data_IF_825760606171
#
_entry.id   IF_825760606171
#
_cell.length_a   1.000
_cell.length_b   1.000
_cell.length_c   1.000
_cell.angle_alpha   90.00
_cell.angle_beta   90.00
_cell.angle_gamma   90.00
#
_symmetry.space_group_name_H-M   'P 1'
#
loop_
_entity.id
_entity.type
_entity.pdbx_description
1 polymer ?
#
# COMPACT_ATOMS: atom_id res chain seq x y z
N UNK A 1 25.50 -12.45 -9.15
CA UNK A 1 24.49 -11.62 -8.32
C UNK A 1 23.20 -12.03 -7.96
N UNK A 2 23.16 -11.93 -6.87
CA UNK A 2 21.61 -12.06 -6.56
C UNK A 2 21.42 -10.49 -6.22
N UNK A 3 20.33 -9.74 -7.87
CA UNK A 3 20.21 -8.63 -7.52
C UNK A 3 19.39 -8.66 -6.09
N UNK A 4 19.85 -7.84 -5.59
CA UNK A 4 19.32 -7.43 -4.08
C UNK A 4 18.13 -6.10 -4.56
N UNK A 5 16.67 -6.48 -4.55
CA UNK A 5 15.78 -5.37 -4.78
C UNK A 5 15.34 -4.60 -3.45
N UNK A 6 15.54 -3.95 -2.93
CA UNK A 6 14.49 -3.23 -1.81
C UNK A 6 13.17 -2.86 -1.89
N UNK A 7 12.22 -2.72 -1.56
CA UNK A 7 10.59 -2.81 -1.59
C UNK A 7 10.44 -1.55 -1.96
N UNK A 8 9.94 -0.79 -3.52
CA UNK A 8 9.98 0.30 -3.46
C UNK A 8 8.47 0.85 -2.92
N UNK A 9 7.73 1.62 -1.67
CA UNK A 9 7.19 2.38 -1.28
C UNK A 9 6.37 3.45 -1.64
N UNK A 10 5.37 3.65 -2.40
CA UNK A 10 4.72 4.67 -2.76
C UNK A 10 3.57 5.41 -2.33
N UNK A 11 3.99 6.18 -1.53
CA UNK A 11 2.70 6.77 -0.82
C UNK A 11 1.97 8.35 -1.28
N UNK A 12 0.64 7.90 -2.18
CA UNK A 12 -0.06 8.83 -2.60
C UNK A 12 0.76 9.34 -3.90
N UNK A 13 1.07 8.63 -4.73
CA UNK A 13 2.61 9.35 -5.48
C UNK A 13 1.66 9.89 -6.84
N UNK A 14 -0.08 10.32 -6.88
CA UNK A 14 -0.29 10.51 -8.08
C UNK A 14 -1.63 11.81 -7.67
N UNK A 15 -1.13 12.35 -6.53
CA UNK A 15 -2.33 13.36 -5.37
C UNK A 15 -2.75 14.32 -6.75
N UNK A 16 -1.57 14.79 -6.90
CA UNK A 16 -1.77 16.51 -7.78
C UNK A 16 -2.11 15.96 -9.23
N UNK A 17 -1.71 14.86 -10.29
CA UNK A 17 -2.24 14.37 -11.29
C UNK A 17 -3.40 14.49 -12.05
N UNK A 18 -3.75 14.65 -12.68
CA UNK A 18 -5.09 14.55 -13.57
C UNK A 18 -5.13 13.20 -14.14
N UNK A 19 -6.71 13.06 -13.73
CA UNK A 19 -7.21 11.57 -13.87
C UNK A 19 -7.01 10.92 -15.33
N UNK A 20 -6.44 11.58 -16.25
CA UNK A 20 -6.15 10.90 -17.54
C UNK A 20 -4.90 10.71 -17.35
N UNK A 21 -4.14 10.80 -17.23
CA UNK A 21 -2.19 10.52 -17.10
C UNK A 21 -2.56 9.48 -16.17
N UNK A 22 -3.31 8.70 -14.92
CA UNK A 22 -3.14 7.71 -14.22
C UNK A 22 -3.05 6.51 -14.65
N UNK A 23 -3.88 6.02 -15.96
CA UNK A 23 -3.80 4.71 -16.09
C UNK A 23 -2.41 4.53 -16.82
N UNK A 24 -1.88 5.33 -17.50
CA UNK A 24 -0.30 5.16 -18.39
C UNK A 24 0.54 4.82 -17.33
N UNK A 25 0.06 5.47 -16.68
CA UNK A 25 1.30 5.51 -15.08
C UNK A 25 0.96 3.88 -14.15
N UNK A 26 0.21 3.69 -14.01
CA UNK A 26 -0.24 2.25 -13.33
C UNK A 26 -0.17 1.12 -14.39
N UNK A 27 -0.43 1.54 -15.64
CA UNK A 27 0.54 0.14 -16.52
C UNK A 27 2.03 0.26 -16.59
N UNK A 28 2.72 1.19 -16.51
CA UNK A 28 4.43 1.10 -16.30
C UNK A 28 4.71 0.78 -14.77
N UNK A 29 4.04 1.34 -13.89
CA UNK A 29 4.20 0.29 -12.57
C UNK A 29 4.00 -0.83 -12.40
N UNK A 30 2.66 -1.54 -13.41
CA UNK A 30 2.78 -2.97 -13.46
C UNK A 30 3.49 -3.55 -13.83
N UNK A 31 4.14 -3.22 -15.10
CA UNK A 31 5.18 -3.97 -16.00
C UNK A 31 6.86 -3.86 -15.33
N UNK A 32 6.80 -2.57 -14.22
CA UNK A 32 8.11 -2.59 -13.35
C UNK A 32 7.86 -3.86 -12.81
N UNK A 33 6.58 -4.63 -11.96
CA UNK A 33 6.64 -5.19 -10.91
C UNK A 33 7.64 -6.85 -11.34
N UNK A 34 8.27 -6.98 -12.20
CA UNK A 34 8.69 -7.96 -13.03
C UNK A 34 9.84 -7.95 -12.14
N UNK A 35 11.08 -6.85 -11.85
CA UNK A 35 12.15 -7.01 -11.19
C UNK A 35 11.98 -6.24 -9.66
N UNK A 36 11.04 -5.70 -9.17
CA UNK A 36 10.93 -4.55 -8.53
C UNK A 36 9.46 -4.96 -7.60
N UNK A 37 9.73 -5.41 -5.85
CA UNK A 37 8.40 -5.32 -4.96
C UNK A 37 8.06 -4.03 -5.08
N UNK A 38 6.60 -3.97 -5.29
CA UNK A 38 6.12 -2.14 -5.00
C UNK A 38 4.66 -2.34 -3.78
N UNK A 39 4.76 -1.57 -3.34
CA UNK A 39 3.89 -1.47 -1.97
C UNK A 39 3.47 0.09 -2.74
N UNK A 40 2.05 0.11 -2.47
CA UNK A 40 1.21 1.62 -3.33
C UNK A 40 0.55 1.77 -2.59
N UNK A 41 0.45 3.16 -1.40
CA UNK A 41 -0.78 3.50 -0.42
C UNK A 41 -1.03 4.56 -1.34
N UNK A 42 -2.85 4.53 -1.24
CA UNK A 42 -3.52 5.32 -1.82
C UNK A 42 -4.68 5.68 -1.15
N UNK A 43 -5.12 6.32 -1.17
CA UNK A 43 -6.95 6.96 -0.93
C UNK A 43 -7.59 7.25 -2.12
N UNK A 44 -6.88 7.70 -2.95
CA UNK A 44 -7.64 7.86 -5.02
C UNK A 44 -8.41 6.29 -5.47
N UNK A 45 -9.63 7.06 -5.56
CA UNK A 45 -11.08 5.84 -5.84
C UNK A 45 -10.44 5.51 -7.45
N UNK A 46 -9.92 6.14 -8.28
CA UNK A 46 -9.65 5.85 -9.47
C UNK A 46 -8.21 4.76 -9.42
N UNK A 47 -7.66 4.92 -8.88
CA UNK A 47 -6.18 3.81 -8.55
C UNK A 47 -7.14 2.66 -7.78
N UNK A 48 -7.86 2.75 -6.97
CA UNK A 48 -8.30 1.90 -5.92
C UNK A 48 -9.47 0.97 -7.00
N UNK A 49 -9.87 1.58 -8.01
CA UNK A 49 -10.92 0.88 -8.91
C UNK A 49 -10.03 0.27 -9.82
N UNK A 50 -9.23 0.82 -10.29
CA UNK A 50 -8.41 -0.12 -11.26
C UNK A 50 -7.74 -1.33 -10.43
N UNK A 51 -7.11 -0.93 -9.38
CA UNK A 51 -6.00 -2.07 -8.49
C UNK A 51 -7.32 -3.29 -8.62
N UNK A 52 -8.50 -3.03 -8.25
CA UNK A 52 -9.55 -4.39 -8.19
C UNK A 52 -9.73 -5.01 -9.58
N UNK A 53 -9.48 -4.41 -11.02
CA UNK A 53 -10.10 -5.45 -11.65
C UNK A 53 -8.56 -5.82 -11.99
N UNK A 54 -7.55 -5.58 -11.63
CA UNK A 54 -5.70 -6.46 -11.62
C UNK A 54 -6.00 -7.46 -10.73
N UNK A 55 -6.52 -6.68 -9.40
CA UNK A 55 -6.67 -8.13 -8.44
C UNK A 55 -7.31 -9.44 -8.73
N UNK A 56 -8.41 -9.06 -10.19
CA UNK A 56 -8.97 -10.16 -10.52
C UNK A 56 -8.11 -11.26 -11.70
N UNK A 57 -7.03 -10.65 -11.71
CA UNK A 57 -6.17 -11.19 -12.89
C UNK A 57 -4.80 -12.17 -12.02
N UNK A 58 -4.99 -11.61 -10.95
CA UNK A 58 -4.28 -12.21 -10.23
C UNK A 58 -3.11 -11.40 -10.29
N UNK A 59 -2.45 -10.44 -10.71
CA UNK A 59 -1.54 -10.14 -10.89
C UNK A 59 -0.74 -8.73 -9.68
N UNK A 60 -1.92 -8.10 -8.85
CA UNK A 60 -1.88 -7.82 -7.60
C UNK A 60 -2.64 -8.15 -6.35
N UNK A 61 -2.39 -7.96 -5.35
CA UNK A 61 -2.92 -8.54 -4.08
C UNK A 61 -3.23 -6.89 -3.35
N UNK A 62 -4.45 -6.57 -3.05
CA UNK A 62 -5.07 -5.89 -2.27
C UNK A 62 -4.63 -6.09 -0.72
N UNK A 63 -4.48 -5.12 -0.22
CA UNK A 63 -4.76 -5.03 1.70
C UNK A 63 -5.45 -3.64 1.70
N UNK A 64 -6.90 -4.49 2.42
CA UNK A 64 -7.91 -3.75 3.45
C UNK A 64 -7.18 -3.29 4.55
N UNK A 65 -7.70 -1.74 5.16
CA UNK A 65 -7.30 -1.59 6.47
C UNK A 65 -7.95 -2.18 6.87
N UNK A 66 -7.62 -2.94 8.03
CA UNK A 66 -8.28 -3.50 9.45
C UNK A 66 -8.84 -2.70 10.12
N UNK A 67 -9.56 -3.01 10.55
CA UNK A 67 -10.49 -1.82 11.50
C UNK A 67 -10.20 -2.52 13.38
N UNK A 68 -9.26 -3.28 13.06
CA UNK A 68 -9.24 -3.55 14.60
C UNK A 68 -8.46 -2.31 15.36
N UNK A 69 -9.19 -1.71 16.09
CA UNK A 69 -8.58 -0.33 17.57
C UNK A 69 -7.29 -1.58 18.13
N UNK A 70 -6.47 -1.61 17.95
CA UNK A 70 -5.19 -2.09 18.79
C UNK A 70 -6.00 -2.11 20.62
N UNK A 71 -5.50 -2.83 21.19
CA UNK A 71 -6.07 -3.06 22.64
C UNK A 71 -5.18 -1.65 22.67
N UNK A 72 -6.29 -1.11 24.52
CA UNK A 72 -5.64 0.01 24.74
C UNK A 72 -4.40 -0.07 26.03
N UNK A 73 -3.29 0.62 25.49
CA UNK A 73 -1.82 -0.04 25.75
C UNK A 73 -2.13 0.12 27.55
N UNK A 74 -1.72 -0.20 28.09
CA UNK A 74 -1.39 -0.67 29.67
C UNK A 74 -0.71 0.64 30.33
N UNK A 75 -2.00 1.60 31.12
CA UNK A 75 -1.40 2.66 31.72
C UNK A 75 -0.19 2.65 32.19
N UNK A 76 0.78 3.05 32.52
CA UNK A 76 1.81 3.34 33.41
C UNK A 76 1.65 2.81 34.52
N UNK A 77 0.55 3.74 35.31
CA UNK A 77 -0.51 4.04 36.67
C UNK A 77 0.01 2.27 37.72
N UNK A 78 -0.21 1.63 36.74
CA UNK A 78 -0.57 0.16 37.45
C UNK A 78 0.52 -0.34 38.21
N UNK A 79 1.73 0.04 37.75
CA UNK A 79 2.76 -0.92 37.96
C UNK A 79 3.23 -0.34 39.12
N UNK A 80 2.77 0.61 40.03
CA UNK A 80 3.63 1.09 40.67
C UNK A 80 2.92 1.01 42.32
N UNK A 81 1.77 0.19 42.11
CA UNK A 81 0.83 -0.26 43.49
C UNK A 81 1.47 -1.31 44.05
N UNK A 82 2.31 -2.29 43.60
CA UNK A 82 2.91 -4.17 43.71
C UNK A 82 4.31 -3.59 44.45
N UNK A 83 4.42 -2.42 45.31
CA UNK A 83 5.95 -2.70 46.06
C UNK A 83 5.87 -2.09 47.53
#
# INVERSE_FOLDING_TARGET
SRKESFPLVLDDPFIELDASVKPSLLELLGRATTNQQIIFLTEDEDVASWAKIEALTGDLTILEPSADEPPPLPSRRSRAAHL
#
